data_IF_934551346825
#
_entry.id   IF_934551346825
#
_cell.length_a   1.000
_cell.length_b   1.000
_cell.length_c   1.000
_cell.angle_alpha   90.00
_cell.angle_beta   90.00
_cell.angle_gamma   90.00
#
_symmetry.space_group_name_H-M   'P 1'
#
loop_
_entity.id
_entity.type
_entity.pdbx_description
1 polymer ?
#
# COMPACT_ATOMS: atom_id res chain seq x y z
N UNK A 1 -25.71 -7.65 8.54
CA UNK A 1 -26.96 -7.20 9.61
C UNK A 1 -26.88 -7.61 11.15
N UNK A 2 -26.93 -7.20 12.00
CA UNK A 2 -26.99 -7.15 13.29
C UNK A 2 -28.57 -7.56 14.11
N UNK A 3 -28.67 -8.68 15.12
CA UNK A 3 -29.85 -9.14 15.12
C UNK A 3 -29.54 -9.39 17.18
N UNK A 4 -30.27 -9.37 17.81
CA UNK A 4 -29.90 -9.49 19.29
C UNK A 4 -31.10 -10.41 19.85
N UNK A 5 -30.58 -11.74 20.59
CA UNK A 5 -31.31 -12.37 21.20
C UNK A 5 -32.06 -12.11 22.51
N UNK A 6 -33.23 -12.34 23.20
CA UNK A 6 -33.24 -11.82 24.54
C UNK A 6 -34.48 -13.11 24.78
N UNK A 7 -35.09 -13.24 25.92
CA UNK A 7 -35.76 -13.98 26.17
C UNK A 7 -37.02 -13.98 25.78
N UNK A 8 -37.50 -13.05 24.79
CA UNK A 8 -38.65 -12.68 24.32
C UNK A 8 -38.24 -12.69 22.65
N UNK A 9 -37.53 -13.84 22.66
CA UNK A 9 -36.58 -14.10 20.91
C UNK A 9 -35.64 -13.20 20.53
N UNK A 10 -35.94 -13.59 18.84
CA UNK A 10 -34.69 -12.77 18.10
C UNK A 10 -35.35 -11.25 17.60
N UNK A 11 -34.47 -10.52 18.27
CA UNK A 11 -34.66 -8.61 17.44
C UNK A 11 -33.78 -8.57 16.61
N UNK A 12 -34.82 -8.04 15.22
CA UNK A 12 -33.65 -7.43 14.26
C UNK A 12 -33.13 -5.56 15.08
N UNK A 13 -31.73 -5.35 14.72
CA UNK A 13 -31.12 -4.00 15.45
C UNK A 13 -30.50 -3.29 14.76
N UNK A 14 -29.70 -3.46 13.39
CA UNK A 14 -29.81 -2.53 12.36
C UNK A 14 -28.79 -3.50 11.04
N UNK A 15 -28.75 -2.76 9.90
CA UNK A 15 -28.13 -3.21 8.50
C UNK A 15 -26.31 -3.03 8.84
N UNK A 16 -25.44 -3.88 9.28
CA UNK A 16 -23.69 -3.53 9.18
C UNK A 16 -23.21 -2.68 8.09
N UNK A 17 -24.13 -3.17 7.16
CA UNK A 17 -22.98 -2.38 5.32
C UNK A 17 -24.07 -1.01 5.53
N UNK A 18 -24.77 -0.21 6.14
CA UNK A 18 -24.88 1.06 5.76
C UNK A 18 -23.42 1.84 6.50
N UNK A 19 -22.78 2.29 4.97
CA UNK A 19 -21.77 3.35 5.64
C UNK A 19 -22.25 4.19 6.74
N UNK A 20 -21.76 4.21 7.67
CA UNK A 20 -22.05 5.22 8.66
C UNK A 20 -21.40 6.54 7.91
N UNK A 21 -22.83 7.62 8.07
CA UNK A 21 -22.55 9.41 7.57
C UNK A 21 -21.62 9.68 8.55
N UNK A 22 -20.64 9.63 7.85
CA UNK A 22 -19.74 9.61 9.21
C UNK A 22 -20.18 11.23 9.32
N UNK A 23 -20.61 11.45 11.18
CA UNK A 23 -20.53 12.31 11.55
C UNK A 23 -19.48 13.47 11.53
N UNK A 24 -19.01 13.67 11.01
CA UNK A 24 -17.57 14.49 10.95
C UNK A 24 -18.60 15.79 11.07
N UNK A 25 -18.59 16.44 12.13
CA UNK A 25 -19.51 17.93 12.65
C UNK A 25 -18.47 17.87 13.88
N UNK A 26 -17.06 17.05 14.11
CA UNK A 26 -16.09 17.92 15.02
C UNK A 26 -15.20 18.08 14.31
N UNK A 27 -14.37 19.43 14.31
CA UNK A 27 -13.38 19.55 13.81
C UNK A 27 -11.92 18.80 14.20
N UNK A 28 -11.50 18.07 12.84
CA UNK A 28 -10.38 17.11 12.99
C UNK A 28 -9.13 18.21 13.69
N UNK A 29 -8.99 18.44 14.80
CA UNK A 29 -7.86 19.41 15.43
C UNK A 29 -6.86 19.09 15.41
N UNK A 30 -5.70 19.24 14.71
CA UNK A 30 -3.91 18.74 15.31
C UNK A 30 -3.94 17.95 15.94
N UNK A 31 -4.23 18.44 17.12
CA UNK A 31 -4.06 18.27 18.75
C UNK A 31 -4.92 16.73 18.71
N UNK A 32 -5.62 16.58 18.26
CA UNK A 32 -6.76 15.17 18.46
C UNK A 32 -5.73 13.81 16.97
N UNK A 33 -5.42 14.54 16.00
CA UNK A 33 -4.30 13.73 15.65
C UNK A 33 -3.37 13.20 16.48
N UNK A 34 -2.76 14.46 17.03
CA UNK A 34 -1.20 13.93 17.45
C UNK A 34 -1.77 12.72 18.86
N UNK A 35 -2.59 13.05 19.60
CA UNK A 35 -2.93 12.34 20.78
C UNK A 35 -3.38 11.17 19.92
N UNK A 36 -3.88 10.89 19.06
CA UNK A 36 -4.10 9.85 18.22
C UNK A 36 -3.07 8.61 17.98
N UNK A 37 -1.63 9.61 16.98
CA UNK A 37 -0.82 9.18 17.03
C UNK A 37 0.03 8.33 18.18
N UNK A 38 0.14 9.32 19.27
CA UNK A 38 0.99 9.30 20.59
C UNK A 38 0.40 7.49 21.00
N UNK A 39 -1.17 7.34 21.24
CA UNK A 39 -1.84 6.55 21.79
C UNK A 39 -1.86 5.45 20.94
N UNK A 40 -1.72 5.54 20.19
CA UNK A 40 -2.13 4.04 18.71
C UNK A 40 -0.63 3.32 18.64
N UNK A 41 0.23 4.46 18.62
CA UNK A 41 1.73 3.84 18.34
C UNK A 41 1.91 3.94 16.91
N UNK A 42 1.42 4.38 16.07
CA UNK A 42 0.84 4.39 14.52
C UNK A 42 1.24 5.87 13.97
N UNK A 43 2.62 5.57 13.27
CA UNK A 43 3.26 6.19 12.53
C UNK A 43 1.90 6.53 11.42
N UNK A 44 1.86 7.46 11.45
CA UNK A 44 0.84 7.81 10.01
C UNK A 44 1.44 7.82 8.78
N UNK A 45 1.82 6.70 8.43
CA UNK A 45 2.37 6.63 6.82
C UNK A 45 1.48 5.97 5.97
N UNK A 46 0.62 6.51 5.87
CA UNK A 46 -0.69 6.36 5.01
C UNK A 46 -0.52 7.21 3.75
N UNK A 47 -0.04 8.58 4.00
CA UNK A 47 -0.06 9.66 3.26
C UNK A 47 1.04 9.83 2.23
N UNK A 48 2.53 9.16 2.49
CA UNK A 48 3.27 9.41 2.28
C UNK A 48 4.18 8.21 1.43
N UNK A 49 3.42 6.74 1.37
CA UNK A 49 4.18 5.78 0.82
C UNK A 49 4.05 5.59 -0.70
N UNK A 50 4.77 5.97 -1.39
CA UNK A 50 4.60 5.45 -2.81
C UNK A 50 4.25 3.94 -3.22
N UNK A 51 3.44 4.07 -4.23
CA UNK A 51 2.70 2.76 -4.83
C UNK A 51 4.19 1.98 -5.56
N UNK A 52 5.42 2.03 -5.35
CA UNK A 52 6.74 1.68 -6.07
C UNK A 52 7.42 0.99 -4.68
N UNK A 53 8.21 0.22 -5.98
CA UNK A 53 9.15 -0.26 -4.80
C UNK A 53 10.11 0.05 -3.80
N UNK A 54 10.90 1.05 -4.52
CA UNK A 54 11.25 2.51 -4.33
C UNK A 54 10.39 3.69 -3.97
N UNK A 55 10.69 3.93 -2.91
CA UNK A 55 10.54 5.19 -1.66
C UNK A 55 11.44 5.86 -1.58
N UNK A 56 11.48 6.30 -2.89
CA UNK A 56 12.52 7.90 -3.13
C UNK A 56 12.93 7.55 -4.55
N UNK A 57 13.66 8.40 -4.74
CA UNK A 57 14.61 8.40 -6.56
C UNK A 57 15.11 7.65 -6.98
N UNK A 58 15.58 6.86 -7.47
CA UNK A 58 16.44 5.65 -8.20
C UNK A 58 17.47 6.37 -9.00
N UNK A 59 18.76 6.51 -8.00
CA UNK A 59 19.94 6.87 -8.45
C UNK A 59 20.61 6.27 -9.79
N UNK A 60 20.50 4.81 -9.95
CA UNK A 60 21.62 4.17 -10.86
C UNK A 60 20.66 3.16 -10.76
N UNK A 61 21.08 2.44 -12.45
CA UNK A 61 20.66 1.05 -13.27
C UNK A 61 21.59 0.30 -13.57
N UNK A 62 21.82 -0.97 -13.46
CA UNK A 62 22.70 -1.73 -13.70
C UNK A 62 22.51 -2.91 -14.60
N UNK A 63 23.42 -3.68 -15.78
CA UNK A 63 22.70 -5.17 -15.87
C UNK A 63 23.54 -6.15 -14.88
N UNK A 64 22.08 -6.59 -14.63
CA UNK A 64 23.48 -7.47 -13.29
C UNK A 64 23.54 -8.85 -13.94
N UNK A 65 22.66 -9.38 -14.72
CA UNK A 65 22.98 -10.58 -15.87
C UNK A 65 23.03 -10.31 -17.22
N UNK A 66 23.47 -10.97 -18.40
CA UNK A 66 23.54 -10.85 -19.62
C UNK A 66 24.59 -9.65 -20.03
N UNK A 67 24.36 -9.34 -21.33
CA UNK A 67 25.07 -8.37 -21.59
C UNK A 67 24.38 -7.10 -22.62
N UNK A 68 24.86 -5.88 -22.93
CA UNK A 68 24.37 -4.91 -23.75
C UNK A 68 23.48 -5.06 -24.87
N UNK A 69 23.50 -5.99 -25.19
CA UNK A 69 22.53 -6.61 -26.31
C UNK A 69 21.89 -7.33 -25.96
N UNK A 70 21.42 -8.04 -24.80
CA UNK A 70 20.84 -9.28 -24.55
C UNK A 70 21.04 -8.87 -22.72
N UNK A 71 20.13 -8.29 -22.16
CA UNK A 71 20.30 -8.41 -20.47
C UNK A 71 18.83 -9.37 -20.32
N UNK A 72 19.15 -10.41 -19.81
CA UNK A 72 18.22 -11.17 -18.46
C UNK A 72 17.57 -10.44 -17.57
N UNK A 73 18.86 -9.91 -16.38
CA UNK A 73 18.51 -9.09 -15.38
C UNK A 73 18.60 -7.78 -15.30
N UNK A 74 18.47 -6.76 -14.54
CA UNK A 74 19.08 -5.58 -13.84
C UNK A 74 19.16 -5.56 -12.93
N UNK A 75 19.42 -4.26 -12.45
CA UNK A 75 19.68 -3.79 -10.64
C UNK A 75 19.34 -2.27 -10.95
N UNK A 76 18.38 -1.72 -9.75
CA UNK A 76 18.07 -0.36 -9.42
C UNK A 76 18.56 -0.08 -8.00
N UNK A 77 19.33 0.88 -7.84
CA UNK A 77 19.65 1.36 -6.55
C UNK A 77 18.94 2.73 -6.27
N UNK A 78 18.50 3.00 -4.76
CA UNK A 78 17.92 3.89 -4.86
C UNK A 78 18.24 4.62 -3.46
N UNK A 79 17.95 6.52 -3.47
CA UNK A 79 18.20 7.01 -2.40
C UNK A 79 17.72 6.34 -0.99
N UNK A 80 16.94 5.51 -1.14
CA UNK A 80 15.90 5.30 -0.38
C UNK A 80 16.79 4.03 0.37
N UNK A 81 18.17 3.28 0.07
CA UNK A 81 19.01 2.27 0.41
C UNK A 81 18.79 1.10 -0.12
N UNK A 82 17.07 0.96 -0.89
CA UNK A 82 16.92 -0.38 -1.41
C UNK A 82 17.65 -0.65 -2.43
N UNK A 83 17.94 -2.12 -2.88
CA UNK A 83 18.49 -2.68 -4.13
C UNK A 83 17.49 -3.71 -4.48
N UNK A 84 17.07 -3.00 -5.69
CA UNK A 84 16.02 -3.87 -6.19
C UNK A 84 16.86 -4.92 -7.48
N UNK A 85 16.45 -5.99 -7.56
CA UNK A 85 16.41 -7.21 -8.85
C UNK A 85 15.51 -6.80 -9.77
N UNK A 86 15.57 -6.93 -10.83
CA UNK A 86 14.27 -7.48 -12.07
C UNK A 86 14.97 -8.09 -12.58
N UNK A 87 13.92 -9.17 -12.95
CA UNK A 87 14.22 -10.35 -14.13
C UNK A 87 13.19 -10.07 -15.28
N UNK A 88 13.27 -10.01 -15.83
CA UNK A 88 12.92 -9.01 -17.44
C UNK A 88 12.16 -10.34 -17.76
N UNK A 89 12.84 -11.90 -17.79
CA UNK A 89 11.58 -12.41 -18.77
C UNK A 89 10.41 -13.02 -17.93
N UNK A 90 10.38 -12.81 -16.52
CA UNK A 90 9.27 -13.12 -15.64
C UNK A 90 8.40 -11.80 -15.83
N UNK A 91 8.73 -10.55 -15.96
CA UNK A 91 8.19 -9.16 -15.63
C UNK A 91 7.33 -9.64 -17.39
N UNK A 92 7.85 -9.69 -18.40
CA UNK A 92 7.00 -10.03 -19.48
C UNK A 92 5.80 -11.15 -19.51
N UNK A 93 5.95 -11.84 -18.45
CA UNK A 93 4.86 -12.85 -18.12
C UNK A 93 4.15 -12.18 -17.34
N UNK A 94 4.15 -11.28 -16.16
CA UNK A 94 3.76 -10.48 -15.62
C UNK A 94 2.79 -9.37 -16.19
N UNK A 95 3.32 -9.08 -16.92
CA UNK A 95 2.68 -7.56 -17.57
C UNK A 95 2.41 -8.16 -18.48
N UNK A 96 0.93 -8.04 -18.79
CA UNK A 96 0.15 -8.42 -20.67
C UNK A 96 0.82 -7.65 -21.54
N UNK A 97 1.12 -7.88 -22.94
CA UNK A 97 1.49 -7.14 -24.03
C UNK A 97 3.31 -6.40 -23.72
N UNK A 98 3.36 -6.88 -22.80
CA UNK A 98 5.23 -6.66 -22.67
C UNK A 98 5.91 -7.18 -23.31
N UNK A 99 6.80 -7.06 -24.64
CA UNK A 99 7.68 -7.16 -25.54
C UNK A 99 9.08 -6.87 -24.63
N UNK A 100 10.22 -7.56 -25.10
CA UNK A 100 11.65 -6.52 -24.47
C UNK A 100 12.13 -7.48 -26.21
N UNK A 101 12.64 -6.90 -27.19
CA UNK A 101 13.69 -7.27 -28.06
C UNK A 101 15.11 -7.18 -27.79
#
# INVERSE_FOLDING_TARGET
>A
MAFRFSDEGIQYVHQLDVKSETKTAGKLTAMKKFQDIDRMATTDNTGSRLQTVHQNCINELRIYKGSRGNATCLSSIGRDGCLVFWDLPTLCKQISELTIS
#
